data_IF_396274965784
#
_entry.id   IF_396274965784
#
_cell.length_a   1.000
_cell.length_b   1.000
_cell.length_c   1.000
_cell.angle_alpha   90.00
_cell.angle_beta   90.00
_cell.angle_gamma   90.00
#
_symmetry.space_group_name_H-M   'P 1'
#
loop_
_entity.id
_entity.type
_entity.pdbx_description
1 polymer ?
#
# COMPACT_ATOMS: atom_id res chain seq x y z
N UNK A 1 -3.87 24.67 3.60
CA UNK A 1 -3.27 23.81 1.62
C UNK A 1 -4.11 22.68 1.93
N UNK A 2 -5.09 22.74 1.53
CA UNK A 2 -6.41 21.45 1.29
C UNK A 2 -6.30 21.49 -0.79
N UNK A 3 -5.11 21.71 -1.00
CA UNK A 3 -5.77 21.75 -2.21
C UNK A 3 -5.43 20.59 -3.30
N UNK A 4 -4.89 19.34 -2.66
CA UNK A 4 -5.16 18.06 -3.37
C UNK A 4 -6.32 17.21 -3.02
N UNK A 5 -6.81 17.24 -1.81
CA UNK A 5 -7.93 16.79 -1.65
C UNK A 5 -9.26 17.54 -1.97
N UNK A 6 -9.03 18.72 -2.81
CA UNK A 6 -9.85 19.48 -3.55
C UNK A 6 -10.60 19.05 -4.99
N UNK A 7 -9.51 17.95 -5.88
CA UNK A 7 -9.73 17.37 -6.72
C UNK A 7 -10.79 16.19 -6.58
N UNK A 8 -10.22 15.08 -5.30
CA UNK A 8 -11.38 14.18 -4.82
C UNK A 8 -12.40 14.96 -4.53
N UNK A 9 -13.13 14.95 -5.15
CA UNK A 9 -14.90 15.83 -4.74
C UNK A 9 -14.73 15.05 -2.92
N UNK A 10 -14.47 16.01 -2.43
CA UNK A 10 -15.13 15.81 -0.61
C UNK A 10 -16.09 15.96 -0.31
N UNK A 11 -17.22 14.83 0.15
CA UNK A 11 -18.10 15.06 0.96
C UNK A 11 -17.90 14.40 2.21
N UNK A 12 -18.08 15.29 3.14
CA UNK A 12 -18.49 14.86 4.92
C UNK A 12 -17.73 14.27 5.12
N UNK A 13 -16.61 14.56 6.30
CA UNK A 13 -16.06 13.80 7.48
C UNK A 13 -16.79 13.38 8.87
N UNK A 14 -16.87 12.21 8.70
CA UNK A 14 -18.00 11.09 10.04
C UNK A 14 -16.87 11.51 10.88
N UNK A 15 -17.00 11.40 11.85
CA UNK A 15 -16.11 10.68 13.52
C UNK A 15 -15.48 9.86 13.03
N UNK A 16 -14.20 9.60 12.77
CA UNK A 16 -13.20 8.22 12.88
C UNK A 16 -12.24 8.76 11.58
N UNK A 17 -12.52 9.24 10.23
CA UNK A 17 -11.01 9.63 9.33
C UNK A 17 -11.21 9.20 8.21
N UNK A 18 -12.31 8.82 7.71
CA UNK A 18 -12.04 8.08 6.31
C UNK A 18 -13.07 8.40 5.54
N UNK A 19 -12.43 8.71 3.98
CA UNK A 19 -13.17 8.97 2.99
C UNK A 19 -13.34 8.37 1.94
N UNK A 20 -14.77 7.38 2.01
CA UNK A 20 -15.21 6.71 0.61
C UNK A 20 -15.67 7.02 -0.06
N UNK A 21 -15.49 6.75 -1.33
CA UNK A 21 -16.91 7.16 -2.31
C UNK A 21 -16.97 5.65 -3.22
N UNK A 22 -17.91 5.19 -2.93
CA UNK A 22 -18.21 3.74 -3.13
C UNK A 22 -18.37 2.65 -2.33
N UNK A 23 -19.05 1.41 -2.72
CA UNK A 23 -19.10 0.51 -1.91
C UNK A 23 -17.58 -0.17 -1.41
N UNK A 24 -17.54 -0.40 0.56
CA UNK A 24 -15.96 -0.99 0.63
C UNK A 24 -16.14 -2.24 0.05
N UNK A 25 -14.20 -2.41 -0.24
CA UNK A 25 -14.49 -3.63 -1.18
C UNK A 25 -14.36 -4.83 -0.79
N UNK A 26 -14.80 -6.12 -0.90
CA UNK A 26 -15.15 -7.22 -0.47
C UNK A 26 -13.99 -8.44 -0.41
N UNK A 27 -13.84 -9.08 -0.21
CA UNK A 27 -12.94 -10.35 -0.74
C UNK A 27 -12.97 -10.83 -1.60
N UNK A 28 -12.11 -11.22 -2.55
CA UNK A 28 -12.02 -11.85 -3.70
C UNK A 28 -12.35 -10.58 -4.69
N UNK A 29 -12.90 -9.18 -4.50
CA UNK A 29 -13.27 -7.94 -5.53
C UNK A 29 -11.19 -7.66 -6.02
N UNK A 30 -11.52 -7.53 -6.99
CA UNK A 30 -10.54 -7.21 -8.01
C UNK A 30 -10.16 -5.62 -8.23
N UNK A 31 -9.40 -5.14 -7.64
CA UNK A 31 -8.90 -3.64 -7.28
C UNK A 31 -7.57 -2.94 -8.07
N UNK A 32 -7.33 -1.94 -7.78
CA UNK A 32 -6.30 -1.29 -8.21
C UNK A 32 -5.70 -0.30 -7.41
N UNK A 33 -4.34 -0.64 -7.42
CA UNK A 33 -3.52 0.29 -6.57
C UNK A 33 -3.06 1.90 -7.12
N UNK A 34 -3.39 2.69 -6.62
CA UNK A 34 -3.34 4.28 -7.43
C UNK A 34 -1.98 4.70 -6.24
N UNK A 35 -1.23 5.03 -6.32
CA UNK A 35 -0.23 6.25 -5.61
C UNK A 35 -0.30 7.15 -6.40
N UNK A 36 0.06 8.20 -5.79
CA UNK A 36 -0.15 10.09 -6.16
C UNK A 36 1.17 10.68 -5.43
N UNK A 37 1.51 11.17 -5.75
CA UNK A 37 2.97 12.46 -5.11
C UNK A 37 1.79 13.18 -4.79
N UNK A 38 2.83 13.99 -3.71
CA UNK A 38 1.73 15.33 -3.08
C UNK A 38 0.92 16.48 -3.83
N UNK A 39 1.47 16.70 -4.66
CA UNK A 39 1.16 17.83 -5.64
C UNK A 39 -0.33 16.90 -6.62
N UNK A 40 -0.37 15.69 -6.67
CA UNK A 40 -1.49 15.15 -6.70
C UNK A 40 -1.38 14.06 -8.49
N UNK A 41 -0.48 14.24 -8.88
CA UNK A 41 0.58 13.58 -10.11
C UNK A 41 -0.07 12.11 -9.49
N UNK A 42 -0.05 11.14 -11.00
CA UNK A 42 0.23 9.96 -10.56
C UNK A 42 1.75 9.70 -10.60
N UNK A 43 1.94 8.54 -9.55
CA UNK A 43 2.95 8.43 -9.41
C UNK A 43 3.35 6.84 -10.11
N UNK A 44 2.25 6.08 -9.46
CA UNK A 44 2.46 4.31 -9.97
C UNK A 44 1.00 3.88 -10.03
N UNK A 45 0.61 2.86 -10.99
CA UNK A 45 -0.49 2.27 -10.77
C UNK A 45 -0.14 0.73 -10.68
N UNK A 46 -0.83 0.00 -9.74
CA UNK A 46 -0.89 -1.37 -10.08
C UNK A 46 -2.02 -1.90 -10.36
N UNK A 47 -2.31 -2.70 -11.46
CA UNK A 47 -3.72 -2.41 -12.14
C UNK A 47 -4.72 -3.81 -11.55
N UNK A 48 -4.16 -5.23 -10.88
CA UNK A 48 -4.87 -5.82 -10.85
C UNK A 48 -4.18 -6.27 -9.19
N UNK A 49 -5.13 -6.72 -7.98
CA UNK A 49 -4.79 -6.73 -6.88
C UNK A 49 -6.24 -7.63 -6.57
N UNK A 50 -5.83 -8.60 -5.87
CA UNK A 50 -7.12 -9.39 -5.38
C UNK A 50 -7.07 -8.49 -4.01
N UNK A 51 -8.47 -8.70 -3.02
CA UNK A 51 -8.91 -8.36 -1.59
C UNK A 51 -8.84 -9.29 -1.40
N UNK A 52 -7.75 -10.00 -0.14
CA UNK A 52 -7.72 -10.72 0.72
C UNK A 52 -9.28 -10.27 2.12
N UNK A 53 -8.79 -9.35 2.75
CA UNK A 53 -9.83 -8.79 3.85
C UNK A 53 -9.63 -6.90 3.82
N UNK A 54 -10.82 -6.61 4.28
CA UNK A 54 -11.11 -5.52 4.52
C UNK A 54 -12.21 -5.19 5.72
N UNK A 55 -11.38 -4.85 6.82
CA UNK A 55 -12.36 -4.34 7.61
C UNK A 55 -12.30 -2.75 8.28
N UNK A 56 -12.48 -2.02 9.00
CA UNK A 56 -12.43 -0.80 9.96
C UNK A 56 -11.23 -0.62 9.56
N UNK A 57 -10.51 -1.34 9.88
CA UNK A 57 -8.62 -0.71 10.06
C UNK A 57 -7.91 -1.38 9.13
N UNK A 58 -8.08 -2.15 8.31
CA UNK A 58 -6.67 -2.71 7.78
C UNK A 58 -7.51 -3.43 6.34
N UNK A 59 -6.92 -2.89 5.14
CA UNK A 59 -7.09 -3.61 3.99
C UNK A 59 -5.81 -4.74 3.86
N UNK A 60 -6.01 -5.31 3.15
CA UNK A 60 -5.49 -6.84 2.74
C UNK A 60 -5.43 -6.96 1.51
N UNK A 61 -4.43 -7.05 0.38
CA UNK A 61 -4.68 -7.15 -0.99
C UNK A 61 -3.09 -8.12 -1.73
N UNK A 62 -3.40 -8.87 -2.40
CA UNK A 62 -2.46 -9.85 -2.92
C UNK A 62 -2.48 -9.55 -4.50
N UNK A 63 -1.19 -9.55 -5.14
CA UNK A 63 -1.18 -9.58 -6.50
C UNK A 63 -0.05 -10.57 -7.00
N UNK A 64 0.10 -11.17 -8.04
CA UNK A 64 0.71 -11.84 -8.41
C UNK A 64 1.39 -11.52 -10.30
N UNK A 65 2.41 -11.47 -11.19
CA UNK A 65 2.76 -10.62 -11.93
C UNK A 65 1.27 -9.57 -12.52
N UNK A 66 1.37 -8.98 -12.12
CA UNK A 66 0.13 -7.61 -12.09
C UNK A 66 0.70 -6.68 -12.79
N UNK A 67 0.35 -5.83 -14.11
CA UNK A 67 0.50 -5.07 -15.07
C UNK A 67 0.80 -4.11 -14.06
N UNK A 68 2.11 -2.92 -14.19
CA UNK A 68 2.49 -1.78 -13.36
C UNK A 68 2.52 -0.66 -14.02
N UNK A 69 1.85 0.90 -14.22
CA UNK A 69 2.14 1.75 -14.95
C UNK A 69 3.02 2.81 -14.17
N UNK A 70 3.66 3.61 -14.76
CA UNK A 70 4.62 4.80 -14.12
C UNK A 70 3.95 5.80 -14.54
N UNK A 71 4.58 6.90 -14.08
CA UNK A 71 4.05 7.97 -14.11
C UNK A 71 4.96 8.79 -15.52
N UNK A 72 5.60 8.22 -15.87
CA UNK A 72 5.76 8.61 -17.10
C UNK A 72 5.56 7.75 -18.52
N UNK A 73 4.10 7.02 -17.87
CA UNK A 73 3.09 5.85 -18.94
C UNK A 73 4.46 4.26 -19.10
N UNK A 74 5.37 4.70 -18.89
CA UNK A 74 5.88 2.88 -19.15
C UNK A 74 5.62 2.04 -18.28
N UNK A 75 5.39 0.76 -18.79
CA UNK A 75 4.70 -0.55 -17.89
C UNK A 75 5.87 -1.39 -18.19
N UNK A 76 5.32 -2.01 -16.83
CA UNK A 76 5.90 -3.69 -16.49
C UNK A 76 4.77 -4.88 -15.57
N UNK A 77 5.93 -6.12 -15.48
CA UNK A 77 4.95 -6.94 -14.85
C UNK A 77 5.54 -7.23 -13.32
N UNK A 78 5.22 -7.05 -12.67
CA UNK A 78 5.87 -7.72 -11.36
C UNK A 78 6.01 -9.16 -11.26
N UNK A 79 7.26 -9.57 -10.99
CA UNK A 79 7.59 -10.94 -10.79
C UNK A 79 7.15 -11.82 -10.00
N UNK A 80 7.14 -11.22 -9.13
CA UNK A 80 6.61 -12.40 -7.63
C UNK A 80 5.53 -11.96 -7.12
N UNK A 81 4.66 -13.15 -6.18
CA UNK A 81 3.58 -13.23 -5.46
C UNK A 81 3.69 -11.78 -4.28
N UNK A 82 2.91 -10.73 -4.27
CA UNK A 82 3.63 -9.62 -3.11
C UNK A 82 1.77 -9.74 -2.30
N UNK A 83 1.74 -9.49 -0.98
CA UNK A 83 0.66 -9.02 -0.36
C UNK A 83 1.10 -7.28 0.20
N UNK A 84 -0.12 -6.96 -0.02
CA UNK A 84 0.19 -5.02 0.22
C UNK A 84 -0.74 -5.07 1.46
N UNK A 85 -0.31 -4.19 2.37
CA UNK A 85 -0.91 -4.02 4.08
C UNK A 85 -0.97 -2.65 3.96
N UNK A 86 -2.23 -2.37 4.10
CA UNK A 86 -2.65 -0.96 4.59
C UNK A 86 -3.34 -1.05 5.93
N UNK A 87 -3.61 -0.13 6.90
CA UNK A 87 -4.03 0.28 8.13
C UNK A 87 -4.20 2.00 7.96
N UNK A 88 -5.39 1.77 8.50
CA UNK A 88 -6.16 3.36 8.41
C UNK A 88 -5.96 4.64 9.36
N UNK A 89 -4.47 4.32 10.17
CA UNK A 89 -4.58 4.91 11.25
C UNK A 89 -2.69 5.50 11.05
N UNK A 90 -1.96 4.25 10.13
CA UNK A 90 -0.79 4.12 9.86
C UNK A 90 -0.31 4.93 8.45
N UNK A 91 0.64 6.52 8.47
CA UNK A 91 1.32 6.94 7.57
C UNK A 91 2.48 5.93 6.72
N UNK A 92 2.19 4.85 6.56
CA UNK A 92 2.95 3.79 5.91
C UNK A 92 1.88 2.49 5.43
N UNK A 93 2.16 2.06 4.51
CA UNK A 93 1.68 0.63 4.04
C UNK A 93 3.23 -0.56 3.77
N UNK A 94 2.81 -1.53 3.90
CA UNK A 94 3.68 -2.33 3.75
C UNK A 94 3.59 -3.79 2.82
N UNK A 95 4.41 -3.65 2.37
CA UNK A 95 4.28 -4.95 0.57
C UNK A 95 4.97 -5.88 1.32
N UNK A 96 4.65 -7.27 1.46
CA UNK A 96 5.72 -8.73 1.35
C UNK A 96 5.63 -9.03 0.06
N UNK A 97 6.91 -9.42 -0.30
CA UNK A 97 7.28 -9.69 -1.36
C UNK A 97 7.92 -11.14 -1.02
N UNK A 98 7.46 -12.74 -1.70
CA UNK A 98 7.90 -13.98 -1.52
C UNK A 98 8.60 -14.25 -2.65
N UNK A 99 10.05 -13.99 -1.94
CA UNK A 99 10.85 -14.21 -3.38
C UNK A 99 12.18 -15.72 -2.93
N UNK A 100 12.58 -16.09 -3.87
CA UNK A 100 13.85 -17.25 -3.34
C UNK A 100 14.22 -17.56 -2.12
N UNK A 101 14.88 -16.50 -1.44
CA UNK A 101 15.39 -16.57 -0.61
C UNK A 101 14.95 -16.29 1.00
N UNK A 102 13.83 -16.27 0.45
CA UNK A 102 12.55 -15.68 1.88
C UNK A 102 11.68 -14.65 1.38
N UNK A 103 11.11 -14.33 2.15
CA UNK A 103 9.91 -12.62 2.50
C UNK A 103 10.70 -11.73 3.01
N UNK A 104 10.84 -10.60 1.54
CA UNK A 104 11.04 -9.22 1.62
C UNK A 104 10.04 -8.33 2.16
N UNK A 105 10.35 -7.33 2.94
CA UNK A 105 9.08 -6.50 3.21
C UNK A 105 9.70 -5.11 2.61
N UNK A 106 8.86 -4.12 1.95
CA UNK A 106 9.17 -3.10 1.28
C UNK A 106 8.10 -2.07 2.01
N UNK A 107 8.15 -1.06 2.50
CA UNK A 107 7.50 -0.33 3.32
C UNK A 107 7.63 1.25 2.74
N UNK A 108 6.48 1.71 2.02
CA UNK A 108 6.67 3.13 1.96
C UNK A 108 5.86 4.13 2.66
N UNK A 109 6.52 5.05 3.37
CA UNK A 109 5.90 5.87 3.65
C UNK A 109 4.75 6.87 2.99
N UNK A 110 3.82 6.81 3.51
CA UNK A 110 2.52 7.35 2.30
C UNK A 110 1.34 7.47 3.37
N UNK A 111 0.57 8.68 2.75
CA UNK A 111 -0.98 8.96 3.64
C UNK A 111 -1.81 7.46 3.99
N UNK A 112 -2.56 7.68 4.78
CA UNK A 112 -3.13 7.02 5.35
C UNK A 112 -4.25 6.56 3.85
N UNK A 113 -4.93 5.23 3.32
CA UNK A 113 -5.54 4.62 1.91
C UNK A 113 -6.85 5.46 2.30
N UNK A 114 -7.27 5.16 0.71
CA UNK A 114 -8.43 5.80 0.74
C UNK A 114 -9.03 5.03 -0.43
N UNK A 115 -10.11 5.04 -0.82
CA UNK A 115 -10.90 3.94 -1.99
C UNK A 115 -11.75 4.62 -2.50
N UNK A 116 -12.52 4.39 -4.31
CA UNK A 116 -13.53 4.67 -4.62
C UNK A 116 -13.65 4.06 -5.49
N UNK A 117 -14.53 4.40 -6.95
CA UNK A 117 -14.66 2.88 -7.76
C UNK A 117 -13.45 3.22 -8.61
N UNK A 118 -12.45 3.98 -8.48
CA UNK A 118 -11.41 3.55 -9.32
C UNK A 118 -10.19 2.93 -8.77
N UNK A 119 -10.22 2.70 -7.14
CA UNK A 119 -9.59 1.64 -6.62
C UNK A 119 -8.93 2.48 -5.22
N UNK A 120 -8.01 1.39 -4.68
CA UNK A 120 -7.51 2.26 -3.57
C UNK A 120 -6.44 2.73 -3.77
N UNK A 121 -6.33 4.14 -3.50
CA UNK A 121 -5.01 5.51 -3.28
C UNK A 121 -4.62 5.95 -2.19
N UNK A 122 -3.54 6.51 -2.30
CA UNK A 122 -2.51 6.71 -1.17
C UNK A 122 -1.56 7.98 -1.94
N UNK A 123 -1.26 8.70 -1.03
CA UNK A 123 0.01 9.50 -1.31
C UNK A 123 1.28 8.77 -0.48
N UNK A 124 2.08 8.78 -1.80
CA UNK A 124 3.72 8.57 -1.59
C UNK A 124 4.62 9.63 -1.30
N UNK A 125 5.65 9.24 -0.08
CA UNK A 125 5.91 10.58 0.23
C UNK A 125 7.77 9.96 0.44
N UNK A 126 7.84 9.19 -0.86
CA UNK A 126 9.41 9.35 -1.19
C UNK A 126 9.97 8.18 -0.13
N UNK A 127 9.93 8.44 1.68
CA UNK A 127 10.91 7.89 2.14
C UNK A 127 10.21 5.87 2.15
N UNK A 128 11.42 5.11 2.04
CA UNK A 128 10.83 3.60 2.54
C UNK A 128 12.00 3.22 3.17
N UNK A 129 11.32 2.02 4.10
CA UNK A 129 12.34 0.71 4.67
C UNK A 129 12.40 -0.60 3.70
N UNK A 130 13.18 -0.99 4.29
CA UNK A 130 13.36 -2.19 3.13
C UNK A 130 13.74 -3.25 3.95
N UNK A 131 13.53 -3.90 4.68
CA UNK A 131 13.72 -5.26 5.38
C UNK A 131 13.68 -6.65 4.83
N UNK A 132 14.68 -7.17 5.16
CA UNK A 132 15.36 -8.66 4.67
C UNK A 132 15.18 -9.55 5.16
N UNK A 133 14.85 -10.65 4.56
CA UNK A 133 14.82 -12.10 5.67
C UNK A 133 15.66 -12.85 6.77
N UNK A 134 16.70 -12.22 6.61
CA UNK A 134 17.76 -11.99 7.59
C UNK A 134 17.44 -11.21 8.79
N UNK A 135 16.63 -10.17 9.00
CA UNK A 135 16.32 -9.78 9.66
C UNK A 135 16.60 -8.00 9.31
N UNK A 136 17.92 -7.84 9.06
CA UNK A 136 18.28 -6.28 8.68
C UNK A 136 16.95 -5.70 7.76
N UNK A 137 17.21 -4.34 8.36
CA UNK A 137 16.74 -3.35 7.67
C UNK A 137 17.37 -1.76 7.50
N UNK A 138 16.52 -1.38 6.45
CA UNK A 138 16.95 -0.22 5.72
C UNK A 138 16.40 1.08 5.41
N UNK A 139 16.52 2.41 6.00
CA UNK A 139 15.43 3.62 5.55
C UNK A 139 16.24 4.23 4.08
N UNK A 140 15.85 3.89 3.49
CA UNK A 140 15.79 4.39 1.84
C UNK A 140 15.28 6.21 1.55
N UNK A 141 16.23 6.37 0.21
CA UNK A 141 15.56 7.41 -0.43
C UNK A 141 15.22 8.69 0.60
N UNK A 142 15.99 8.77 1.20
CA UNK A 142 16.08 10.09 2.18
C UNK A 142 16.53 11.37 1.46
N UNK A 143 17.35 11.42 0.32
CA UNK A 143 17.83 12.14 -0.54
C UNK A 143 16.56 12.76 -1.56
N UNK A 144 16.06 11.64 -1.81
CA UNK A 144 14.32 11.85 -3.00
C UNK A 144 13.73 12.45 -1.98
N UNK A 145 13.26 12.15 -0.95
CA UNK A 145 12.60 13.21 -0.10
C UNK A 145 12.94 14.17 0.79
N UNK A 146 14.08 14.74 0.68
CA UNK A 146 14.45 15.81 0.94
C UNK A 146 14.39 16.96 -0.13
N UNK A 147 14.81 16.20 -1.59
CA UNK A 147 14.46 17.29 -2.67
C UNK A 147 12.78 17.41 -3.09
N UNK A 148 12.06 16.86 -3.05
CA UNK A 148 10.93 16.08 -3.14
C UNK A 148 9.77 17.01 -2.01
N UNK A 149 10.46 17.32 -0.70
CA UNK A 149 9.81 18.08 0.08
C UNK A 149 9.96 19.49 0.37
N UNK A 150 10.77 19.79 -0.58
CA UNK A 150 10.93 21.07 -1.39
C UNK A 150 10.92 21.12 -2.47
N UNK A 151 10.20 20.70 -3.42
CA UNK A 151 9.49 20.43 -4.48
C UNK A 151 8.05 20.64 -4.77
N UNK A 152 7.38 19.77 -3.66
CA UNK A 152 6.38 19.81 -3.71
C UNK A 152 5.40 20.68 -2.54
N UNK A 153 6.73 21.10 -1.71
CA UNK A 153 6.46 21.75 -0.53
C UNK A 153 5.37 21.11 0.82
N UNK A 154 5.87 19.80 1.05
CA UNK A 154 5.87 19.43 2.27
C UNK A 154 5.41 20.25 3.58
N UNK A 155 4.96 20.90 4.20
CA UNK A 155 4.03 21.73 5.19
C UNK A 155 5.07 20.83 6.41
N UNK A 156 5.43 21.46 7.26
CA UNK A 156 6.18 21.19 8.42
C UNK A 156 5.52 20.39 9.39
N UNK A 157 3.96 19.98 9.13
CA UNK A 157 2.91 19.09 9.55
C UNK A 157 3.30 17.45 8.98
N UNK A 158 3.46 17.63 7.34
CA UNK A 158 3.53 16.55 7.46
C UNK A 158 4.99 15.98 7.63
N UNK A 159 5.96 16.46 7.54
CA UNK A 159 7.23 16.52 7.92
C UNK A 159 7.32 15.53 9.33
N UNK A 160 6.32 16.27 10.23
CA UNK A 160 6.49 15.99 11.46
C UNK A 160 5.73 14.35 11.96
N UNK A 161 4.58 14.06 10.94
CA UNK A 161 3.56 12.80 10.75
C UNK A 161 4.64 11.86 10.20
N UNK A 162 5.87 12.15 9.25
CA UNK A 162 6.40 11.20 8.80
C UNK A 162 7.42 10.73 9.67
N UNK A 163 7.65 11.67 9.55
CA UNK A 163 8.90 11.38 10.96
C UNK A 163 8.46 10.64 12.16
N UNK A 164 7.56 10.78 12.40
CA UNK A 164 6.68 10.11 13.80
C UNK A 164 6.79 8.40 12.96
N UNK A 165 5.99 8.42 12.01
CA UNK A 165 5.75 7.23 11.45
C UNK A 165 6.88 6.85 10.90
N UNK A 166 8.03 7.18 10.56
CA UNK A 166 9.36 6.05 10.00
C UNK A 166 9.44 5.55 11.66
N UNK A 167 9.92 6.00 12.95
CA UNK A 167 10.00 5.19 14.47
C UNK A 167 8.83 4.49 14.61
N UNK A 168 7.61 5.03 14.21
CA UNK A 168 6.84 3.62 14.29
C UNK A 168 6.74 2.52 13.75
N UNK A 169 6.96 2.89 12.39
CA UNK A 169 7.57 1.72 11.65
C UNK A 169 8.80 1.03 11.99
N UNK A 170 9.36 1.23 12.15
CA UNK A 170 11.21 0.63 13.19
C UNK A 170 10.39 -0.13 14.28
N UNK A 171 9.61 0.34 15.29
CA UNK A 171 9.08 -0.01 16.33
C UNK A 171 8.21 -1.47 15.95
N UNK A 172 7.50 -0.97 14.84
CA UNK A 172 6.93 -2.39 13.99
C UNK A 172 7.45 -3.53 13.90
N UNK A 173 8.66 -3.04 13.35
CA UNK A 173 9.77 -4.26 12.59
C UNK A 173 10.08 -4.70 13.75
N UNK A 174 10.72 -3.79 14.80
CA UNK A 174 11.33 -4.33 16.08
C UNK A 174 10.33 -5.37 16.74
N UNK A 175 9.42 -5.12 16.94
CA UNK A 175 8.22 -6.16 17.71
C UNK A 175 7.63 -7.13 16.38
N UNK A 176 7.86 -7.08 15.14
CA UNK A 176 7.30 -7.83 14.53
C UNK A 176 5.64 -7.70 14.46
N UNK A 177 5.02 -6.37 14.70
CA UNK A 177 3.71 -6.01 14.59
C UNK A 177 2.81 -6.19 13.03
N UNK A 178 1.98 -6.22 13.06
CA UNK A 178 0.78 -6.23 11.79
C UNK A 178 1.59 -7.40 10.71
N UNK A 179 1.82 -6.88 9.29
CA UNK A 179 2.14 -7.35 8.48
C UNK A 179 2.87 -8.19 8.50
N UNK A 180 4.36 -7.53 9.67
CA UNK A 180 5.58 -8.05 10.05
C UNK A 180 5.81 -9.35 10.92
N UNK A 181 4.67 -9.78 11.12
CA UNK A 181 4.11 -11.17 12.17
C UNK A 181 4.82 -12.20 11.57
N UNK A 182 4.96 -12.97 12.66
CA UNK A 182 6.28 -14.57 11.49
C UNK A 182 5.17 -14.83 10.80
N UNK A 183 3.86 -15.30 11.02
CA UNK A 183 2.78 -16.20 10.47
C UNK A 183 2.18 -15.38 9.33
N UNK A 184 2.43 -14.10 9.47
CA UNK A 184 1.07 -13.20 8.79
C UNK A 184 1.80 -13.42 7.08
N UNK A 185 2.95 -13.50 6.09
CA UNK A 185 2.81 -13.69 5.28
C UNK A 185 2.44 -15.17 4.66
N UNK A 186 2.89 -16.12 5.81
CA UNK A 186 2.44 -17.87 5.16
C UNK A 186 0.51 -17.74 4.91
N UNK A 187 0.10 -17.28 6.35
CA UNK A 187 -0.97 -17.37 6.46
C UNK A 187 -2.05 -16.57 5.26
N UNK A 188 -1.52 -15.18 4.81
CA UNK A 188 -2.14 -14.73 3.84
C UNK A 188 -1.68 -15.12 2.49
N UNK A 189 -0.74 -15.67 2.26
CA UNK A 189 -0.55 -16.38 1.11
C UNK A 189 -1.65 -17.31 0.96
N UNK A 190 -1.39 -18.27 1.50
CA UNK A 190 -2.34 -19.70 1.64
C UNK A 190 -3.88 -18.96 1.66
N UNK A 191 -4.83 -17.65 2.39
CA UNK A 191 -5.99 -17.16 1.79
C UNK A 191 -5.75 -16.92 0.00
N UNK A 192 -4.97 -16.53 -0.06
CA UNK A 192 -4.70 -15.89 -1.63
C UNK A 192 -4.69 -16.96 -2.59
N UNK A 193 -3.86 -18.19 -2.10
CA UNK A 193 -4.01 -19.40 -3.03
C UNK A 193 -5.16 -19.99 -2.93
N UNK A 194 -6.41 -19.82 -2.01
CA UNK A 194 -7.56 -21.01 -1.47
C UNK A 194 -8.28 -19.89 -2.76
N UNK A 195 -8.08 -18.39 -2.45
CA UNK A 195 -9.36 -17.62 -3.71
C UNK A 195 -8.77 -17.92 -5.08
N UNK A 196 -7.64 -18.23 -5.50
CA UNK A 196 -7.54 -18.39 -6.74
C UNK A 196 -7.50 -20.07 -7.39
N UNK A 197 -7.31 -20.28 -6.49
CA UNK A 197 -8.05 -22.08 -6.86
C UNK A 197 -9.58 -22.04 -7.01
N UNK A 198 -10.73 -21.80 -6.15
CA UNK A 198 -11.30 -21.12 -6.11
C UNK A 198 -11.96 -20.59 -7.40
N UNK A 199 -11.36 -19.86 -8.23
CA UNK A 199 -11.94 -19.29 -8.83
C UNK A 199 -11.84 -20.14 -10.43
N UNK A 200 -10.34 -20.79 -10.33
CA UNK A 200 -10.46 -22.67 -11.36
C UNK A 200 -11.09 -22.99 -11.79
N UNK A 201 -11.65 -23.50 -10.37
CA UNK A 201 -12.84 -24.23 -10.61
C UNK A 201 -14.14 -23.84 -10.97
N UNK A 202 -14.56 -23.08 -10.65
CA UNK A 202 -15.72 -22.02 -11.29
C UNK A 202 -15.39 -21.79 -12.77
N UNK A 203 -14.46 -21.31 -13.62
CA UNK A 203 -14.23 -21.13 -14.94
C UNK A 203 -14.16 -22.64 -15.60
N UNK A 204 -13.84 -23.72 -15.16
CA UNK A 204 -13.44 -25.13 -15.59
C UNK A 204 -14.94 -25.85 -15.45
N UNK A 205 -15.90 -25.76 -15.05
CA UNK A 205 -17.73 -25.64 -14.82
C UNK A 205 -18.49 -25.33 -15.85
N UNK A 206 -18.02 -23.90 -16.74
CA UNK A 206 -18.71 -23.03 -17.67
C UNK A 206 -18.10 -23.65 -19.10
#
# INVERSE_FOLDING_TARGET
NYVIIKKIKIRKIMKGGYMYRGEKPKKGDVVKIIAYKHDGSIHRIWHKNIVLEADEQVLILANNRTLVTESDGRTWVTKEVALVYFHNECWFNIICMFREDGVHYYSNLSSPFAYDVDGVKYIDYDLDIKKYPDGKYFLLDEDEYNQNKVRYKYGEKIDKILKYNVNKLQEWIDKNHGALAPDFADVWLENYEKIMGEDQNVKRKI
#
